data_IF_179874516189
#
_entry.id   IF_179874516189
#
_cell.length_a   1.000
_cell.length_b   1.000
_cell.length_c   1.000
_cell.angle_alpha   90.00
_cell.angle_beta   90.00
_cell.angle_gamma   90.00
#
_symmetry.space_group_name_H-M   'P 1'
#
loop_
_entity.id
_entity.type
_entity.pdbx_description
1 polymer ?
#
# COMPACT_ATOMS: atom_id res chain seq x y z
N UNK A 1 39.87 23.98 -57.58
CA UNK A 1 39.11 25.16 -58.00
C UNK A 1 38.40 25.08 -56.48
N UNK A 2 38.73 26.07 -55.96
CA UNK A 2 37.77 27.00 -54.98
C UNK A 2 36.38 27.84 -55.24
N UNK A 3 35.31 27.84 -54.49
CA UNK A 3 34.60 28.81 -54.20
C UNK A 3 34.08 28.32 -52.86
N UNK A 4 34.40 29.54 -52.49
CA UNK A 4 33.55 29.79 -50.56
C UNK A 4 32.78 30.97 -51.03
N UNK A 5 31.79 31.02 -50.49
CA UNK A 5 30.78 32.43 -49.87
C UNK A 5 29.82 31.84 -48.50
N UNK A 6 30.33 32.14 -46.84
CA UNK A 6 29.93 33.90 -46.13
C UNK A 6 28.28 34.19 -46.10
N UNK A 7 27.76 34.28 -44.83
CA UNK A 7 26.88 35.40 -44.50
C UNK A 7 25.85 35.46 -44.14
N UNK A 8 24.19 35.62 -43.65
CA UNK A 8 24.60 35.86 -42.72
C UNK A 8 23.12 36.65 -42.01
N UNK A 9 23.06 36.76 -40.77
CA UNK A 9 22.13 37.61 -39.75
C UNK A 9 20.44 36.50 -39.36
N UNK A 10 20.32 36.84 -37.82
CA UNK A 10 20.47 37.34 -36.96
C UNK A 10 19.07 37.92 -36.71
N UNK A 11 18.50 37.19 -35.63
CA UNK A 11 17.46 38.62 -34.81
C UNK A 11 16.97 37.81 -33.66
N UNK A 12 17.84 37.86 -32.38
CA UNK A 12 17.27 37.65 -31.25
C UNK A 12 15.82 38.76 -31.19
N UNK A 13 14.63 38.28 -30.18
CA UNK A 13 13.73 39.54 -30.04
C UNK A 13 13.98 38.46 -28.39
N UNK A 14 14.50 39.41 -27.24
CA UNK A 14 14.19 38.93 -26.22
C UNK A 14 12.44 39.84 -26.20
N UNK A 15 11.93 39.04 -25.23
CA UNK A 15 9.95 40.18 -24.89
C UNK A 15 10.38 40.32 -23.50
N UNK A 16 11.04 41.51 -23.02
CA UNK A 16 10.54 42.36 -21.96
C UNK A 16 9.44 42.92 -21.42
N UNK A 17 8.64 42.49 -20.33
CA UNK A 17 7.34 42.67 -19.46
C UNK A 17 5.50 42.79 -20.03
N UNK A 18 5.37 42.69 -18.98
CA UNK A 18 4.29 43.17 -17.92
C UNK A 18 2.65 42.85 -18.59
N UNK A 19 1.47 42.55 -18.35
CA UNK A 19 0.48 41.64 -18.32
C UNK A 19 -0.33 42.42 -19.42
N UNK A 20 -0.48 40.81 -20.10
CA UNK A 20 -1.34 40.71 -21.21
C UNK A 20 -2.94 40.06 -20.66
N UNK A 21 -3.58 41.16 -20.06
CA UNK A 21 -4.84 40.46 -19.84
C UNK A 21 -5.97 40.36 -20.61
N UNK A 22 -5.88 39.00 -21.84
CA UNK A 22 -6.75 38.54 -22.65
C UNK A 22 -7.71 37.20 -21.87
N UNK A 23 -8.84 37.74 -22.01
CA UNK A 23 -9.98 36.46 -21.52
C UNK A 23 -9.95 35.40 -21.97
N UNK A 24 -9.27 35.16 -23.25
CA UNK A 24 -9.46 34.09 -24.30
C UNK A 24 -8.36 33.45 -23.76
N UNK A 25 -7.81 32.66 -22.60
CA UNK A 25 -7.04 31.71 -22.61
C UNK A 25 -7.73 30.38 -21.95
N UNK A 26 -8.79 29.63 -23.18
CA UNK A 26 -8.55 28.27 -23.15
C UNK A 26 -7.62 26.98 -22.41
N UNK A 27 -7.22 26.92 -21.46
CA UNK A 27 -6.28 25.96 -20.54
C UNK A 27 -6.22 24.40 -21.44
N UNK A 28 -5.97 24.03 -22.52
CA UNK A 28 -5.92 22.98 -23.53
C UNK A 28 -5.12 22.04 -22.43
N UNK A 29 -4.95 21.30 -21.67
CA UNK A 29 -3.60 20.64 -21.37
C UNK A 29 -3.09 20.16 -22.63
N UNK A 30 -1.79 20.29 -22.74
CA UNK A 30 -1.05 19.96 -23.62
C UNK A 30 -0.73 18.64 -22.77
N UNK A 31 -1.10 16.91 -23.05
CA UNK A 31 -0.74 16.00 -22.90
C UNK A 31 0.39 15.94 -23.07
N UNK A 32 2.03 16.27 -22.74
CA UNK A 32 3.28 15.81 -23.17
C UNK A 32 3.37 14.46 -24.32
N UNK A 33 3.45 14.72 -25.33
CA UNK A 33 3.31 13.38 -26.53
C UNK A 33 4.28 12.86 -26.29
N UNK A 34 4.07 11.39 -25.33
CA UNK A 34 5.14 10.86 -24.91
C UNK A 34 5.28 9.86 -26.00
N UNK A 35 6.75 10.01 -26.62
CA UNK A 35 7.06 9.36 -27.95
C UNK A 35 6.43 7.87 -27.98
N UNK A 36 5.69 7.65 -28.84
CA UNK A 36 5.47 5.94 -28.83
C UNK A 36 6.71 5.06 -28.22
N UNK A 37 6.79 4.30 -27.82
CA UNK A 37 7.79 3.25 -27.37
C UNK A 37 7.77 1.98 -28.49
N UNK A 38 8.63 1.51 -29.02
CA UNK A 38 9.07 0.66 -29.94
C UNK A 38 8.13 -0.44 -29.34
N UNK A 39 7.21 -1.02 -28.52
CA UNK A 39 6.58 -2.35 -27.99
C UNK A 39 4.82 -2.07 -28.12
N UNK A 40 4.53 -0.44 -28.40
CA UNK A 40 3.40 0.39 -28.71
C UNK A 40 2.74 -0.29 -30.10
N UNK A 41 3.95 0.49 -30.90
CA UNK A 41 4.24 0.56 -32.53
C UNK A 41 4.03 -1.33 -33.14
N UNK A 42 4.92 -1.94 -32.31
CA UNK A 42 5.16 -3.66 -32.95
C UNK A 42 3.97 -4.40 -32.23
N UNK A 43 3.79 -4.35 -30.93
CA UNK A 43 3.03 -5.31 -29.67
C UNK A 43 1.60 -4.85 -29.75
N UNK A 44 1.38 -3.33 -29.47
CA UNK A 44 -0.13 -2.48 -29.16
C UNK A 44 0.14 -2.73 -27.51
N UNK A 45 1.49 -2.67 -27.30
CA UNK A 45 1.70 -2.72 -25.91
C UNK A 45 1.60 -1.29 -25.01
N UNK A 46 0.73 -1.08 -24.05
CA UNK A 46 0.66 0.57 -23.32
C UNK A 46 1.22 0.27 -22.10
N UNK A 47 1.05 1.47 -21.41
CA UNK A 47 1.55 0.93 -19.61
C UNK A 47 0.53 2.69 -19.26
N UNK A 48 -0.34 2.31 -18.02
CA UNK A 48 -0.82 3.31 -17.24
C UNK A 48 -0.24 3.01 -15.76
N UNK A 49 0.03 4.14 -15.10
CA UNK A 49 -0.51 3.89 -13.92
C UNK A 49 -1.36 4.77 -13.32
N UNK A 50 -1.98 3.72 -12.83
CA UNK A 50 -3.62 3.94 -11.35
C UNK A 50 -2.97 4.87 -10.13
N UNK A 51 -3.77 5.49 -9.51
CA UNK A 51 -3.41 6.02 -8.39
C UNK A 51 -4.51 6.37 -8.26
N UNK A 52 -5.00 6.47 -6.22
CA UNK A 52 -5.56 6.62 -5.73
C UNK A 52 -4.64 7.10 -4.11
N UNK A 53 -6.16 7.75 -3.29
CA UNK A 53 -5.51 8.58 -1.84
C UNK A 53 -6.11 7.77 -0.93
N UNK A 54 -6.92 6.61 -1.47
CA UNK A 54 -7.74 6.03 -0.33
C UNK A 54 -7.06 4.60 -0.44
N UNK A 55 -7.02 3.85 1.06
CA UNK A 55 -6.96 2.26 0.96
C UNK A 55 -7.61 1.41 0.29
N UNK A 56 -7.65 -0.01 0.10
CA UNK A 56 -8.87 -0.65 -1.19
C UNK A 56 -9.16 -1.36 0.47
N UNK A 57 -10.24 -1.66 0.59
CA UNK A 57 -11.09 -2.88 1.65
C UNK A 57 -11.25 -4.31 1.07
N UNK A 58 -10.09 -5.02 1.72
CA UNK A 58 -9.57 -6.18 1.61
C UNK A 58 -10.38 -7.03 0.58
N UNK A 59 -11.59 -7.11 1.04
CA UNK A 59 -13.12 -7.92 0.46
C UNK A 59 -13.34 -7.43 -0.78
N UNK A 60 -13.11 -6.06 -1.39
CA UNK A 60 -13.79 -5.91 -2.21
C UNK A 60 -12.66 -5.64 -3.22
N UNK A 61 -11.79 -6.11 -2.73
CA UNK A 61 -10.36 -5.84 -3.91
C UNK A 61 -10.39 -7.69 -3.87
N UNK A 62 -10.48 -7.93 -3.18
CA UNK A 62 -10.28 -9.98 -3.85
C UNK A 62 -11.54 -10.20 -4.72
N UNK A 63 -12.79 -9.30 -4.28
CA UNK A 63 -13.46 -9.68 -5.33
C UNK A 63 -13.64 -8.91 -6.79
N UNK A 64 -12.71 -8.10 -6.87
CA UNK A 64 -12.11 -7.58 -8.34
C UNK A 64 -11.07 -8.62 -8.56
N UNK A 65 -10.26 -8.78 -7.58
CA UNK A 65 -9.12 -10.32 -8.69
C UNK A 65 -9.63 -11.63 -8.47
N UNK A 66 -10.87 -11.82 -8.08
CA UNK A 66 -12.02 -13.04 -8.72
C UNK A 66 -12.25 -13.31 -9.79
N UNK A 67 -12.68 -11.68 -10.32
CA UNK A 67 -13.60 -10.72 -11.38
C UNK A 67 -11.88 -10.98 -12.18
N UNK A 68 -10.50 -11.19 -11.74
CA UNK A 68 -9.44 -11.12 -13.09
C UNK A 68 -9.01 -12.84 -13.08
N UNK A 69 -8.77 -12.88 -14.61
CA UNK A 69 -8.23 -14.67 -14.95
C UNK A 69 -7.01 -15.13 -14.40
N UNK A 70 -7.18 -14.77 -13.20
CA UNK A 70 -5.76 -14.83 -12.18
C UNK A 70 -6.37 -16.92 -11.85
N UNK A 71 -5.26 -17.77 -11.91
CA UNK A 71 -4.84 -19.13 -11.41
C UNK A 71 -5.81 -18.24 -9.89
N UNK A 72 -6.56 -19.26 -9.02
CA UNK A 72 -7.26 -19.00 -7.69
C UNK A 72 -6.06 -19.29 -6.63
N UNK A 73 -5.26 -19.93 -6.54
CA UNK A 73 -4.56 -20.68 -5.83
C UNK A 73 -3.05 -19.59 -5.79
N UNK A 74 -2.72 -18.83 -6.83
CA UNK A 74 -1.94 -17.54 -7.11
C UNK A 74 -2.08 -16.84 -6.12
N UNK A 75 -3.45 -16.20 -6.69
CA UNK A 75 -4.66 -15.03 -5.76
C UNK A 75 -4.28 -15.52 -3.96
N UNK A 76 -4.77 -16.66 -3.57
CA UNK A 76 -5.04 -16.95 -2.15
C UNK A 76 -3.47 -17.43 -1.94
N UNK A 77 -2.93 -17.62 -2.29
CA UNK A 77 -1.46 -17.88 -2.66
C UNK A 77 -0.93 -16.54 -1.69
N UNK A 78 -1.11 -15.79 -2.28
CA UNK A 78 -0.78 -13.88 -2.22
C UNK A 78 -0.88 -13.66 -0.88
N UNK A 79 -2.52 -13.84 -1.00
CA UNK A 79 -3.12 -13.17 0.23
C UNK A 79 -2.78 -13.78 1.39
N UNK A 80 -2.69 -15.12 1.93
CA UNK A 80 -2.44 -15.92 2.56
C UNK A 80 -0.94 -15.11 3.53
N UNK A 81 0.07 -15.47 2.48
CA UNK A 81 1.30 -15.14 2.61
C UNK A 81 1.47 -13.55 2.93
N UNK A 82 0.66 -12.65 2.28
CA UNK A 82 0.63 -11.23 3.10
C UNK A 82 -0.34 -11.22 4.15
N UNK A 83 -0.89 -12.07 4.95
CA UNK A 83 -1.46 -11.94 5.87
C UNK A 83 -2.48 -11.84 5.81
N UNK A 84 -3.03 -11.17 4.52
CA UNK A 84 -4.71 -10.80 4.77
C UNK A 84 -5.32 -11.77 5.00
N UNK A 85 -5.51 -13.14 4.14
CA UNK A 85 -6.71 -14.30 4.43
C UNK A 85 -5.83 -14.81 5.84
N UNK A 86 -6.94 -15.55 6.47
CA UNK A 86 -6.30 -16.40 8.18
C UNK A 86 -7.28 -17.72 7.01
N UNK A 87 -7.60 -18.31 6.36
CA UNK A 87 -8.09 -19.23 5.36
C UNK A 87 -8.54 -19.12 4.24
N UNK A 88 -8.48 -20.32 3.89
CA UNK A 88 -8.66 -20.50 1.77
C UNK A 88 -10.28 -20.23 1.79
N UNK A 89 -11.16 -20.06 3.03
CA UNK A 89 -13.09 -19.98 2.75
C UNK A 89 -13.72 -19.08 2.62
N UNK A 90 -13.73 -18.73 0.97
CA UNK A 90 -14.61 -17.91 1.03
C UNK A 90 -15.38 -18.92 -0.39
N UNK A 91 -16.71 -18.35 -0.63
CA UNK A 91 -17.60 -19.18 -1.49
C UNK A 91 -17.21 -18.78 -3.02
N UNK A 92 -16.17 -19.45 -3.10
CA UNK A 92 -15.97 -19.27 -4.24
C UNK A 92 -16.75 -19.64 -6.04
N UNK A 93 -17.08 -18.21 -6.61
CA UNK A 93 -18.08 -18.24 -7.71
C UNK A 93 -17.84 -19.00 -9.16
N UNK A 94 -18.50 -19.08 -10.45
CA UNK A 94 -17.56 -20.00 -11.47
C UNK A 94 -16.38 -19.11 -12.07
N UNK A 95 -15.38 -19.96 -12.73
CA UNK A 95 -14.06 -19.29 -13.20
C UNK A 95 -14.26 -17.94 -13.85
N UNK A 96 -13.34 -17.08 -13.62
CA UNK A 96 -12.79 -15.96 -14.43
C UNK A 96 -13.88 -15.52 -15.76
N UNK A 97 -14.82 -14.63 -16.17
CA UNK A 97 -15.45 -14.14 -16.88
C UNK A 97 -14.49 -13.27 -17.96
N UNK A 98 -14.35 -13.88 -19.25
CA UNK A 98 -13.85 -12.96 -20.29
C UNK A 98 -14.18 -12.01 -20.54
N UNK A 99 -14.96 -11.62 -19.84
CA UNK A 99 -15.71 -10.08 -19.53
C UNK A 99 -14.68 -9.15 -18.97
N UNK A 100 -14.01 -9.79 -18.41
CA UNK A 100 -12.95 -8.81 -17.35
C UNK A 100 -11.86 -8.01 -17.69
N UNK A 101 -12.48 -6.42 -17.22
CA UNK A 101 -11.53 -5.60 -17.62
C UNK A 101 -9.90 -5.81 -17.50
N UNK A 102 -9.35 -6.45 -16.71
CA UNK A 102 -7.80 -6.83 -16.49
C UNK A 102 -7.43 -8.17 -16.98
N UNK A 103 -8.19 -8.85 -18.37
CA UNK A 103 -8.06 -9.98 -19.16
C UNK A 103 -6.73 -9.29 -20.11
N UNK A 104 -7.02 -7.82 -20.38
CA UNK A 104 -5.61 -7.70 -21.42
C UNK A 104 -4.52 -7.47 -20.37
N UNK A 105 -4.36 -7.45 -19.41
CA UNK A 105 -3.21 -6.97 -18.56
C UNK A 105 -2.15 -8.17 -18.50
N UNK A 106 -0.72 -7.95 -19.18
CA UNK A 106 0.39 -8.80 -19.24
C UNK A 106 1.18 -8.40 -17.64
N UNK A 107 1.47 -7.48 -17.25
CA UNK A 107 1.63 -7.38 -15.99
C UNK A 107 1.50 -6.40 -15.09
N UNK A 108 1.25 -6.32 -14.08
CA UNK A 108 1.34 -4.89 -12.81
C UNK A 108 2.60 -5.36 -11.86
N UNK A 109 2.76 -4.35 -11.25
CA UNK A 109 3.47 -3.68 -10.39
C UNK A 109 3.09 -2.52 -9.57
N UNK A 110 3.37 -2.60 -8.28
CA UNK A 110 3.34 -0.99 -7.65
C UNK A 110 3.14 -1.60 -6.27
N UNK A 111 2.61 -0.25 -5.19
CA UNK A 111 2.14 -0.69 -3.90
C UNK A 111 0.74 -0.20 -3.72
N UNK A 112 0.35 -1.49 -2.82
CA UNK A 112 -1.08 -1.17 -2.72
C UNK A 112 -1.40 -0.89 -1.00
N UNK A 113 -1.78 0.07 -0.78
CA UNK A 113 -2.56 0.09 0.44
C UNK A 113 -3.88 -0.38 0.96
N UNK A 114 -4.10 -1.09 2.08
CA UNK A 114 -4.96 -1.88 2.38
C UNK A 114 -5.85 -1.19 3.54
N UNK A 115 -7.20 -1.47 3.89
CA UNK A 115 -7.28 -1.03 5.42
C UNK A 115 -7.29 -1.70 6.36
N UNK A 116 -7.35 -3.23 6.23
CA UNK A 116 -6.91 -4.22 7.72
C UNK A 116 -5.59 -4.00 7.82
N UNK A 117 -4.30 -3.38 6.98
CA UNK A 117 -2.72 -3.47 7.50
C UNK A 117 -2.45 -2.12 7.82
N UNK A 118 -2.95 -1.24 8.39
CA UNK A 118 -2.84 0.17 9.28
C UNK A 118 -2.58 1.05 8.18
N UNK A 119 -1.10 1.56 8.37
CA UNK A 119 -0.49 2.91 7.68
C UNK A 119 0.77 1.81 7.02
N UNK A 120 0.43 0.72 6.69
CA UNK A 120 1.36 -0.08 5.82
C UNK A 120 1.02 -0.54 4.53
N UNK A 121 2.36 -0.28 3.52
CA UNK A 121 2.02 -0.38 1.82
C UNK A 121 2.46 -2.19 2.02
N UNK A 122 1.83 -3.05 0.84
CA UNK A 122 1.96 -4.10 0.39
C UNK A 122 2.54 -4.15 -0.97
N UNK A 123 3.85 -4.47 -1.11
CA UNK A 123 4.21 -4.70 -2.56
C UNK A 123 3.13 -5.22 -3.74
N UNK A 124 3.15 -4.89 -4.82
CA UNK A 124 2.32 -5.43 -5.32
C UNK A 124 2.97 -6.32 -6.35
N UNK A 125 2.99 -7.72 -7.33
CA UNK A 125 3.78 -7.86 -8.24
C UNK A 125 2.84 -8.87 -9.27
N UNK A 126 2.90 -8.87 -10.03
CA UNK A 126 1.76 -9.88 -10.89
C UNK A 126 2.75 -9.67 -12.39
N UNK A 127 2.61 -11.11 -13.00
CA UNK A 127 3.11 -11.06 -14.02
C UNK A 127 2.48 -12.54 -15.26
N UNK A 128 1.79 -12.41 -16.13
CA UNK A 128 1.12 -13.29 -16.31
C UNK A 128 -0.18 -13.90 -15.62
N UNK A 129 -0.38 -15.17 -15.27
CA UNK A 129 -1.25 -15.48 -14.38
C UNK A 129 -0.45 -15.65 -13.44
N UNK A 130 0.58 -14.87 -12.28
CA UNK A 130 1.18 -15.28 -11.23
C UNK A 130 0.58 -13.98 -10.32
N UNK A 131 0.47 -13.72 -9.47
CA UNK A 131 -0.03 -12.55 -8.20
C UNK A 131 1.40 -12.67 -7.43
N UNK A 132 1.58 -12.24 -6.63
CA UNK A 132 2.29 -12.01 -5.34
C UNK A 132 1.94 -10.87 -4.52
N UNK A 133 1.68 -10.58 -3.48
CA UNK A 133 1.48 -9.77 -2.52
C UNK A 133 2.84 -9.54 -1.20
N UNK A 134 3.49 -9.08 -1.02
CA UNK A 134 4.38 -9.32 -0.12
C UNK A 134 4.75 -7.97 0.75
N UNK A 135 5.15 -8.07 2.02
CA UNK A 135 4.74 -7.12 3.08
C UNK A 135 6.25 -6.55 2.56
N UNK A 136 6.34 -5.19 2.49
CA UNK A 136 6.74 -4.26 1.91
C UNK A 136 8.17 -3.99 3.18
N UNK A 137 9.56 -4.44 3.15
CA UNK A 137 10.34 -4.33 4.70
C UNK A 137 10.63 -2.67 4.93
N UNK A 138 10.68 -3.03 5.91
CA UNK A 138 10.43 -1.44 6.72
C UNK A 138 11.66 -0.95 6.75
N UNK A 139 12.86 -1.80 6.07
CA UNK A 139 14.15 -0.69 5.84
C UNK A 139 14.58 -0.21 4.41
N UNK A 140 13.27 0.12 3.85
CA UNK A 140 13.09 -0.01 2.02
C UNK A 140 12.46 1.71 2.19
N UNK A 141 12.09 2.04 3.72
CA UNK A 141 10.45 2.82 3.88
C UNK A 141 10.65 4.81 4.44
N UNK A 142 12.45 4.58 4.64
CA UNK A 142 12.93 6.09 5.54
C UNK A 142 11.67 7.12 4.46
N UNK A 143 11.48 7.31 2.98
CA UNK A 143 11.07 8.32 2.29
C UNK A 143 10.04 7.88 1.81
N UNK A 144 8.85 7.52 1.66
CA UNK A 144 7.57 7.48 1.51
C UNK A 144 6.49 7.26 2.02
N UNK A 145 6.50 8.29 2.69
CA UNK A 145 4.98 8.95 3.57
C UNK A 145 3.79 8.56 2.32
N UNK A 146 3.60 8.13 1.68
CA UNK A 146 2.19 8.13 1.10
C UNK A 146 1.42 6.96 0.78
N UNK A 147 0.92 6.82 2.21
CA UNK A 147 -0.74 5.64 1.78
C UNK A 147 -1.44 6.23 0.52
N UNK A 148 -1.01 5.43 -0.38
CA UNK A 148 -1.69 5.69 -1.82
C UNK A 148 -1.85 4.58 -2.93
N UNK A 149 -2.31 4.37 -3.27
CA UNK A 149 -2.40 3.43 -4.63
C UNK A 149 -1.85 3.84 -5.32
N UNK A 150 -0.60 3.12 -6.03
CA UNK A 150 0.03 3.56 -7.27
C UNK A 150 0.58 2.05 -7.63
N UNK A 151 -0.23 1.91 -9.22
CA UNK A 151 0.16 0.63 -9.97
C UNK A 151 -0.01 1.11 -11.10
N UNK A 152 0.89 0.18 -11.67
CA UNK A 152 1.56 0.29 -13.24
C UNK A 152 0.74 -0.97 -13.63
N UNK A 153 0.18 -0.85 -14.99
CA UNK A 153 -0.56 -1.62 -15.44
C UNK A 153 0.02 -1.53 -16.88
N UNK A 154 0.33 -3.17 -17.64
CA UNK A 154 1.29 -2.85 -18.84
C UNK A 154 0.39 -4.30 -19.10
N UNK A 155 -0.19 -3.97 -20.89
CA UNK A 155 -0.68 -4.58 -21.64
C UNK A 155 -1.26 -4.80 -23.05
N UNK A 156 -2.05 -5.06 -23.67
CA UNK A 156 -1.77 -4.88 -24.89
C UNK A 156 -3.62 -4.99 -25.12
N UNK A 157 -4.17 -3.64 -25.82
CA UNK A 157 -5.99 -3.54 -26.09
C UNK A 157 -6.39 -3.03 -24.65
N UNK A 158 -5.74 -2.33 -23.64
CA UNK A 158 -6.86 -2.15 -22.25
C UNK A 158 -7.33 -1.32 -22.28
N UNK A 159 -8.34 -1.61 -21.61
CA UNK A 159 -9.56 0.07 -21.55
C UNK A 159 -9.39 0.20 -19.95
N UNK A 160 -8.55 1.37 -20.05
CA UNK A 160 -8.03 2.08 -18.78
C UNK A 160 -9.01 2.12 -17.70
N UNK A 161 -10.03 3.26 -18.30
CA UNK A 161 -11.25 3.42 -17.78
C UNK A 161 -11.95 2.13 -16.99
N UNK A 162 -12.40 1.30 -17.47
CA UNK A 162 -13.04 0.00 -16.87
C UNK A 162 -11.47 -0.36 -16.03
N UNK A 163 -10.74 -0.59 -16.09
CA UNK A 163 -9.65 -1.13 -14.92
C UNK A 163 -9.61 0.20 -14.18
N UNK A 164 -9.71 1.25 -13.94
CA UNK A 164 -9.59 2.01 -12.77
C UNK A 164 -11.15 1.96 -12.22
N UNK A 165 -11.99 2.04 -12.91
CA UNK A 165 -13.60 1.66 -12.64
C UNK A 165 -13.64 0.61 -11.47
N UNK A 166 -12.88 -0.61 -11.96
CA UNK A 166 -12.89 -1.53 -11.34
C UNK A 166 -12.02 -1.75 -9.70
N UNK A 167 -10.94 -1.23 -10.13
CA UNK A 167 -10.01 -0.68 -8.77
C UNK A 167 -10.80 0.08 -7.71
N UNK A 168 -11.65 1.12 -8.66
CA UNK A 168 -12.23 2.44 -7.50
C UNK A 168 -13.50 1.70 -6.82
N UNK A 169 -14.30 0.41 -7.45
CA UNK A 169 -15.20 -0.18 -6.71
C UNK A 169 -14.47 -1.16 -5.14
N UNK A 170 -13.17 -0.95 -5.02
CA UNK A 170 -12.59 -1.54 -4.52
C UNK A 170 -12.27 -0.74 -2.76
N UNK A 171 -11.88 0.59 -3.73
CA UNK A 171 -11.51 1.60 -2.38
C UNK A 171 -12.87 1.80 -1.34
N UNK A 172 -12.06 2.05 -0.23
CA UNK A 172 -12.77 2.13 0.98
C UNK A 172 -13.79 3.86 0.41
N UNK A 173 -15.07 3.99 0.94
CA UNK A 173 -15.66 5.60 1.09
C UNK A 173 -15.14 6.34 1.69
N UNK A 174 -15.33 7.44 1.81
CA UNK A 174 -15.05 8.44 2.21
C UNK A 174 -15.40 8.45 4.00
N UNK A 175 -16.15 7.79 4.34
CA UNK A 175 -16.92 7.60 5.98
C UNK A 175 -16.18 6.35 6.64
N UNK A 176 -15.66 5.84 5.72
CA UNK A 176 -14.88 4.57 5.99
C UNK A 176 -13.82 5.13 6.24
N UNK A 177 -13.24 6.01 4.94
CA UNK A 177 -11.60 6.28 5.40
C UNK A 177 -11.86 6.97 7.05
N UNK A 178 -12.51 7.83 7.12
CA UNK A 178 -12.61 9.30 8.31
C UNK A 178 -12.53 8.02 9.75
N UNK A 179 -13.48 7.05 9.51
CA UNK A 179 -13.18 5.95 10.66
C UNK A 179 -12.36 5.44 10.66
N UNK A 180 -11.88 4.95 9.70
CA UNK A 180 -10.60 4.30 9.86
C UNK A 180 -9.12 5.29 10.39
N UNK A 181 -8.90 6.58 9.59
CA UNK A 181 -8.14 7.37 10.62
C UNK A 181 -8.64 7.30 11.71
N UNK A 182 -9.38 8.06 12.28
CA UNK A 182 -10.01 7.56 13.86
C UNK A 182 -9.59 6.65 14.57
N UNK A 183 -9.47 5.62 14.33
CA UNK A 183 -9.48 4.34 15.03
C UNK A 183 -7.76 4.02 14.86
N UNK A 184 -6.80 4.35 13.68
CA UNK A 184 -5.45 4.36 14.05
C UNK A 184 -5.05 5.56 14.29
N UNK A 185 -5.40 6.60 14.75
CA UNK A 185 -4.55 7.88 15.68
C UNK A 185 -4.82 7.52 17.03
N UNK A 186 -5.97 6.89 17.23
CA UNK A 186 -6.25 6.02 18.57
C UNK A 186 -5.18 4.99 19.18
N UNK A 187 -5.16 4.00 18.55
CA UNK A 187 -4.31 3.12 18.45
C UNK A 187 -2.58 3.91 18.22
N UNK A 188 -2.06 4.40 17.77
CA UNK A 188 -0.90 5.85 18.10
C UNK A 188 -0.58 6.18 19.25
N UNK A 189 -2.09 7.05 19.47
CA UNK A 189 -2.04 7.66 20.71
C UNK A 189 -1.92 7.23 22.27
N UNK A 190 -2.47 5.60 21.91
CA UNK A 190 -2.26 5.00 23.46
C UNK A 190 -0.46 4.13 22.96
N UNK A 191 -0.26 3.89 22.14
CA UNK A 191 0.99 3.53 21.65
C UNK A 191 2.17 4.72 22.32
N UNK A 192 2.05 5.88 22.55
CA UNK A 192 2.68 6.81 22.56
C UNK A 192 2.14 7.64 24.09
N UNK A 193 1.09 7.34 24.93
CA UNK A 193 0.86 7.41 26.37
C UNK A 193 1.72 6.53 26.97
N UNK A 194 2.06 4.75 26.79
CA UNK A 194 2.63 3.94 26.94
C UNK A 194 3.92 4.70 28.05
N UNK A 195 3.90 3.67 29.39
CA UNK A 195 4.77 4.28 30.29
C UNK A 195 6.89 3.58 29.88
N UNK A 196 6.44 2.74 29.56
CA UNK A 196 7.76 2.10 28.58
C UNK A 196 7.44 1.88 27.11
N UNK A 197 9.09 2.16 26.90
CA UNK A 197 9.25 2.39 25.69
C UNK A 197 10.60 0.95 24.98
N UNK A 198 10.53 0.16 24.02
CA UNK A 198 11.22 -0.83 23.50
C UNK A 198 12.98 -0.48 23.87
N UNK A 199 13.09 -1.86 24.78
CA UNK A 199 14.43 -1.31 25.19
C UNK A 199 14.62 -1.54 26.79
N UNK A 200 13.55 -0.95 27.05
CA UNK A 200 13.00 -0.63 28.57
C UNK A 200 13.08 -1.68 29.70
N UNK A 201 13.93 -1.81 30.94
CA UNK A 201 13.53 -3.12 31.48
C UNK A 201 12.63 -2.84 32.68
N UNK A 202 11.80 -3.92 32.65
CA UNK A 202 10.56 -4.28 33.39
C UNK A 202 10.56 -5.61 34.26
N UNK A 203 9.09 -5.39 35.30
CA UNK A 203 9.73 -6.94 36.03
C UNK A 203 7.84 -7.31 35.36
N UNK A 204 7.29 -8.15 34.93
CA UNK A 204 6.13 -8.58 34.38
C UNK A 204 5.61 -9.26 35.43
N UNK A 205 4.35 -10.02 35.58
CA UNK A 205 3.43 -10.60 36.67
C UNK A 205 3.34 -11.96 35.68
N UNK A 206 3.82 -12.95 35.95
CA UNK A 206 4.10 -14.25 35.85
C UNK A 206 3.06 -15.39 36.24
N UNK A 207 2.83 -14.79 37.12
CA UNK A 207 1.96 -15.83 38.52
C UNK A 207 1.11 -14.88 39.22
N UNK A 208 0.36 -15.35 40.20
CA UNK A 208 -0.57 -14.69 41.32
C UNK A 208 0.33 -13.37 41.99
N UNK A 209 1.51 -14.55 42.67
CA UNK A 209 2.76 -13.68 43.22
C UNK A 209 3.92 -13.45 42.88
N UNK A 210 4.27 -13.76 41.46
CA UNK A 210 5.31 -14.04 40.88
C UNK A 210 5.47 -13.01 40.20
N UNK A 211 6.87 -12.37 40.03
CA UNK A 211 7.32 -11.52 38.80
C UNK A 211 8.89 -12.08 38.52
N UNK A 212 9.03 -12.00 37.58
CA UNK A 212 10.02 -11.72 36.42
C UNK A 212 10.72 -10.66 35.81
N UNK A 213 11.68 -10.47 35.80
CA UNK A 213 12.45 -9.46 35.05
C UNK A 213 12.55 -9.89 33.50
N UNK A 214 12.35 -8.78 32.91
CA UNK A 214 12.38 -8.72 31.38
C UNK A 214 12.65 -7.41 30.61
N UNK A 215 12.58 -7.30 29.10
CA UNK A 215 12.97 -6.49 28.56
C UNK A 215 11.85 -6.19 28.00
N UNK A 216 11.17 -4.89 27.36
CA UNK A 216 10.35 -4.31 26.61
C UNK A 216 10.65 -4.44 25.23
N UNK A 217 10.10 -5.84 24.45
CA UNK A 217 10.83 -5.85 23.00
C UNK A 217 9.66 -5.67 21.80
N UNK A 218 8.37 -5.22 21.99
CA UNK A 218 7.40 -4.56 21.13
C UNK A 218 6.57 -3.38 21.94
N UNK A 219 5.91 -2.65 21.52
CA UNK A 219 4.69 -1.57 21.79
C UNK A 219 3.29 -2.50 20.87
N UNK A 220 2.53 -2.29 21.27
CA UNK A 220 1.31 -2.55 20.54
C UNK A 220 0.78 -4.00 20.32
N UNK A 221 1.48 -4.63 20.84
CA UNK A 221 1.74 -6.17 20.52
C UNK A 221 0.41 -7.20 20.13
N UNK A 222 0.51 -8.10 18.99
CA UNK A 222 -0.80 -8.56 18.86
C UNK A 222 -0.43 -9.89 18.55
N UNK A 223 -1.20 -11.09 18.85
CA UNK A 223 -0.85 -12.36 18.25
C UNK A 223 -1.39 -12.58 17.00
N UNK A 224 -1.07 -13.43 16.05
CA UNK A 224 -1.22 -13.81 14.99
C UNK A 224 -2.77 -14.39 14.61
N UNK A 225 -2.97 -15.01 15.78
CA UNK A 225 -4.96 -15.65 15.58
C UNK A 225 -6.15 -14.76 16.60
N UNK A 226 -5.34 -13.31 17.01
CA UNK A 226 -6.32 -12.22 17.62
C UNK A 226 -7.34 -12.21 17.01
N UNK A 227 -8.63 -11.91 16.82
CA UNK A 227 -9.51 -11.33 15.71
C UNK A 227 -9.39 -9.65 15.90
N UNK A 228 -9.76 -9.47 14.38
CA UNK A 228 -9.72 -7.73 13.96
C UNK A 228 -10.05 -7.03 15.43
N UNK A 229 -11.21 -7.13 15.14
CA UNK A 229 -12.03 -6.67 17.09
C UNK A 229 -11.14 -6.41 18.44
N UNK A 230 -10.39 -7.84 18.31
CA UNK A 230 -9.78 -7.37 19.64
C UNK A 230 -8.57 -6.44 19.92
N UNK A 231 -8.54 -5.67 20.58
CA UNK A 231 -7.39 -4.28 20.66
C UNK A 231 -5.86 -5.18 21.00
N UNK A 232 -5.18 -4.38 20.89
CA UNK A 232 -3.26 -5.16 20.57
C UNK A 232 -3.31 -5.18 22.42
N UNK A 233 -1.94 -5.74 22.60
CA UNK A 233 -1.42 -5.70 24.03
C UNK A 233 -0.89 -4.18 24.43
N UNK A 234 -0.58 -3.86 25.19
CA UNK A 234 0.30 -2.61 24.98
C UNK A 234 1.95 -3.37 25.33
N UNK A 235 2.19 -4.19 25.49
CA UNK A 235 3.91 -4.34 25.87
C UNK A 235 3.86 -5.99 25.09
N UNK A 236 4.85 -6.45 24.72
CA UNK A 236 5.64 -7.60 24.50
C UNK A 236 7.30 -7.63 25.16
N UNK A 237 7.30 -8.61 25.93
CA UNK A 237 8.32 -8.41 26.89
C UNK A 237 9.04 -9.62 26.75
N UNK A 238 10.21 -9.79 26.37
CA UNK A 238 11.06 -10.76 26.64
C UNK A 238 11.69 -10.87 28.09
N UNK A 239 11.59 -12.18 29.06
CA UNK A 239 11.70 -12.32 30.01
C UNK A 239 13.32 -12.84 30.47
N UNK A 240 14.29 -12.82 31.25
CA UNK A 240 15.40 -12.97 31.86
C UNK A 240 15.82 -14.38 31.25
N UNK A 241 14.55 -15.56 31.28
CA UNK A 241 15.13 -16.77 31.12
C UNK A 241 14.46 -17.36 29.26
N UNK A 242 14.55 -15.80 28.59
CA UNK A 242 14.72 -15.94 27.20
C UNK A 242 13.03 -15.81 26.80
N UNK A 243 12.03 -16.18 27.65
CA UNK A 243 10.29 -16.56 27.40
C UNK A 243 9.79 -15.20 26.79
N UNK A 244 8.86 -15.22 25.61
CA UNK A 244 8.43 -13.87 25.37
C UNK A 244 6.89 -13.75 25.69
N UNK A 245 6.49 -13.01 26.54
CA UNK A 245 5.15 -12.90 27.01
C UNK A 245 4.44 -11.31 26.51
N UNK A 246 3.26 -11.67 26.61
CA UNK A 246 2.62 -9.81 26.44
C UNK A 246 2.13 -9.25 28.02
N UNK A 247 2.08 -8.04 28.49
CA UNK A 247 1.68 -7.42 29.46
C UNK A 247 0.19 -6.90 28.75
N UNK A 248 -0.28 -7.69 29.11
CA UNK A 248 -2.13 -7.19 28.61
C UNK A 248 -2.91 -5.65 28.73
N UNK A 249 -1.93 -5.11 29.88
CA UNK A 249 -2.76 -3.43 30.31
C UNK A 249 -1.19 -2.84 30.63
N UNK A 250 -1.59 -1.62 30.47
CA UNK A 250 -0.19 -0.73 30.60
C UNK A 250 -0.71 -0.53 32.41
N UNK A 251 -0.29 -1.16 33.28
CA UNK A 251 -0.74 -1.02 35.00
C UNK A 251 0.23 -1.52 35.67
N UNK A 252 0.69 -1.27 37.02
CA UNK A 252 1.57 -1.69 37.27
C UNK A 252 1.29 -3.14 38.78
N UNK A 253 0.12 -3.11 38.18
CA UNK A 253 -0.28 -4.94 38.89
C UNK A 253 -0.01 -5.75 37.66
N UNK A 254 0.28 -5.69 36.41
CA UNK A 254 1.05 -6.66 35.57
C UNK A 254 1.94 -6.11 34.95
N UNK A 255 2.88 -4.70 34.77
CA UNK A 255 4.26 -4.83 34.62
C UNK A 255 4.56 -2.88 35.05
N UNK A 256 5.58 -3.61 35.59
CA UNK A 256 6.52 -2.24 36.52
C UNK A 256 8.07 -2.16 36.36
N UNK A 257 8.53 -0.88 36.70
CA UNK A 257 9.51 -0.42 37.12
C UNK A 257 10.24 -1.59 37.81
N UNK A 258 11.68 -2.31 37.43
CA UNK A 258 12.65 -3.18 38.51
C UNK A 258 13.03 -2.66 39.58
N UNK A 259 12.96 -3.16 40.64
CA UNK A 259 13.49 -2.99 41.81
C UNK A 259 14.96 -2.93 41.56
#
# INVERSE_FOLDING_TARGET
GGHGHEGGHGHGAECEEEACDDPSHGHSHSGSSRKETTAKTRFNIDSFVYRADRPFETSRLVAVLNEWPLPRKDVAAGMLLAGILTGAQGSWGPEGSSASPLSPVIRSKGFVWLSSEGRRSIFWSQAGRHLALEKADELTWENSHSWKQELVFIGAGMDRARIESALDRALVTKPELEALQQRLDRDEDVTESLRFAIGDRVECRVGPDEWEGGVVVGVGYREPDWPASRATAPYQVRLSDGTLIFAPFDDDQVIRVPL
#
